data_IF_327633931258
#
_entry.id   IF_327633931258
#
_cell.length_a   1.000
_cell.length_b   1.000
_cell.length_c   1.000
_cell.angle_alpha   90.00
_cell.angle_beta   90.00
_cell.angle_gamma   90.00
#
_symmetry.space_group_name_H-M   'P 1'
#
loop_
_entity.id
_entity.type
_entity.pdbx_description
1 polymer ?
#
# COMPACT_ATOMS: atom_id res chain seq x y z
N UNK A 1 7.51 -34.89 -76.95
CA UNK A 1 5.96 -36.02 -77.41
C UNK A 1 4.94 -35.73 -76.90
N UNK A 2 3.80 -35.48 -76.53
CA UNK A 2 2.82 -35.72 -75.96
C UNK A 2 2.47 -35.00 -74.71
N UNK A 3 1.45 -33.84 -74.40
CA UNK A 3 0.83 -33.32 -73.43
C UNK A 3 -0.14 -34.20 -72.80
N UNK A 4 -0.49 -33.78 -71.39
CA UNK A 4 -1.39 -34.25 -70.75
C UNK A 4 -1.91 -33.20 -69.77
N UNK A 5 -2.35 -32.70 -70.23
CA UNK A 5 -3.76 -31.65 -68.94
C UNK A 5 -4.39 -32.64 -68.42
N UNK A 6 -4.53 -31.63 -66.66
CA UNK A 6 -5.89 -32.36 -65.83
C UNK A 6 -5.90 -30.99 -64.99
N UNK A 7 -6.69 -30.58 -64.88
CA UNK A 7 -8.37 -30.23 -64.61
C UNK A 7 -8.07 -30.47 -63.00
N UNK A 8 -8.28 -28.94 -62.39
CA UNK A 8 -7.90 -28.55 -60.46
C UNK A 8 -9.74 -27.88 -61.19
N UNK A 9 -10.31 -29.71 -59.79
CA UNK A 9 -11.88 -29.57 -59.80
C UNK A 9 -12.01 -28.01 -58.52
N UNK A 10 -12.77 -27.20 -59.09
CA UNK A 10 -13.52 -26.18 -57.74
C UNK A 10 -14.26 -26.91 -57.15
N UNK A 11 -14.09 -26.91 -55.86
CA UNK A 11 -14.47 -27.14 -54.39
C UNK A 11 -15.19 -26.02 -53.81
N UNK A 12 -16.85 -25.67 -54.57
CA UNK A 12 -17.79 -25.01 -54.03
C UNK A 12 -17.84 -25.41 -52.35
N UNK A 13 -17.71 -25.04 -51.24
CA UNK A 13 -18.11 -25.47 -49.89
C UNK A 13 -19.55 -24.48 -50.08
N UNK A 14 -20.45 -25.10 -49.28
CA UNK A 14 -21.51 -24.05 -48.91
C UNK A 14 -20.97 -23.30 -47.28
N UNK A 15 -20.53 -22.27 -47.15
CA UNK A 15 -21.12 -21.76 -46.13
C UNK A 15 -22.45 -21.52 -45.54
N UNK A 16 -22.63 -22.96 -44.77
CA UNK A 16 -23.72 -22.46 -43.54
C UNK A 16 -23.67 -21.60 -42.41
N UNK A 17 -24.38 -20.53 -42.35
CA UNK A 17 -24.47 -19.54 -41.57
C UNK A 17 -25.08 -20.34 -40.21
N UNK A 18 -24.11 -20.67 -39.62
CA UNK A 18 -24.54 -20.68 -38.06
C UNK A 18 -25.22 -19.43 -37.33
N UNK A 19 -26.37 -18.70 -37.27
CA UNK A 19 -25.55 -17.38 -36.42
C UNK A 19 -26.57 -18.47 -34.87
N UNK A 20 -24.95 -18.56 -34.37
CA UNK A 20 -24.88 -18.99 -32.83
C UNK A 20 -26.08 -17.26 -32.25
N UNK A 21 -27.31 -17.72 -31.85
CA UNK A 21 -27.72 -16.95 -30.65
C UNK A 21 -26.65 -16.94 -29.69
N UNK A 22 -25.51 -15.86 -29.75
CA UNK A 22 -25.25 -15.05 -28.44
C UNK A 22 -26.26 -14.71 -27.39
N UNK A 23 -27.06 -15.79 -27.10
CA UNK A 23 -28.10 -15.78 -25.82
C UNK A 23 -26.77 -15.38 -24.54
N UNK A 24 -27.16 -13.96 -24.36
CA UNK A 24 -26.06 -12.89 -23.46
C UNK A 24 -26.58 -13.78 -22.05
N UNK A 25 -25.92 -14.55 -21.60
CA UNK A 25 -26.02 -15.31 -20.16
C UNK A 25 -25.91 -13.94 -19.51
N UNK A 26 -27.07 -13.23 -19.62
CA UNK A 26 -27.44 -12.70 -18.29
C UNK A 26 -27.24 -13.55 -16.81
N UNK A 27 -26.18 -13.44 -16.21
CA UNK A 27 -25.77 -14.14 -15.14
C UNK A 27 -26.84 -12.66 -14.05
N UNK A 28 -27.93 -13.04 -14.24
CA UNK A 28 -28.88 -12.92 -13.84
C UNK A 28 -28.17 -12.88 -12.06
N UNK A 29 -28.19 -11.29 -11.58
CA UNK A 29 -27.97 -11.36 -10.11
C UNK A 29 -28.76 -11.71 -9.22
N UNK A 30 -28.45 -12.96 -8.43
CA UNK A 30 -29.72 -13.92 -7.93
C UNK A 30 -29.33 -13.49 -6.16
N UNK A 31 -30.67 -13.65 -5.56
CA UNK A 31 -30.69 -13.17 -4.40
C UNK A 31 -29.44 -14.79 -3.36
N UNK A 32 -28.24 -13.83 -2.77
CA UNK A 32 -27.50 -14.55 -1.75
C UNK A 32 -26.34 -14.63 -2.75
N UNK A 33 -25.76 -14.10 -3.90
CA UNK A 33 -24.61 -14.23 -4.25
C UNK A 33 -23.85 -13.10 -3.99
N UNK A 34 -22.13 -12.84 -3.85
CA UNK A 34 -20.89 -11.86 -3.53
C UNK A 34 -21.82 -10.38 -4.03
N UNK A 35 -22.26 -10.39 -5.70
CA UNK A 35 -22.66 -9.08 -6.13
C UNK A 35 -23.70 -8.78 -5.33
N UNK A 36 -25.17 -9.90 -5.29
CA UNK A 36 -26.15 -9.64 -4.57
C UNK A 36 -25.99 -8.25 -3.48
N UNK A 37 -25.42 -9.31 -2.79
CA UNK A 37 -24.53 -8.66 -1.55
C UNK A 37 -24.18 -6.85 -1.24
N UNK A 38 -22.76 -7.27 -2.01
CA UNK A 38 -22.20 -6.11 -2.44
C UNK A 38 -23.14 -4.92 -2.61
N UNK A 39 -24.36 -4.97 -4.03
CA UNK A 39 -25.06 -3.97 -4.62
C UNK A 39 -26.10 -3.64 -2.90
N UNK A 40 -26.52 -4.48 -2.41
CA UNK A 40 -27.59 -4.11 -1.64
C UNK A 40 -26.69 -3.51 -0.07
N UNK A 41 -25.46 -3.99 -0.16
CA UNK A 41 -24.95 -2.89 1.47
C UNK A 41 -24.24 -1.86 0.83
N UNK A 42 -24.17 -1.63 -0.46
CA UNK A 42 -23.95 -0.10 -0.87
C UNK A 42 -25.21 0.64 -1.30
N UNK A 43 -26.30 0.37 -1.73
CA UNK A 43 -27.59 1.03 -1.63
C UNK A 43 -27.71 1.33 -0.31
N UNK A 44 -27.54 0.51 1.06
CA UNK A 44 -28.34 0.66 1.71
C UNK A 44 -27.16 1.62 2.93
N UNK A 45 -25.86 2.30 2.32
CA UNK A 45 -25.33 3.29 2.67
C UNK A 45 -25.26 4.16 2.80
N UNK A 46 -24.52 5.60 3.53
CA UNK A 46 -24.55 6.65 2.85
C UNK A 46 -24.24 7.18 1.51
N UNK A 47 -23.30 6.66 1.09
CA UNK A 47 -22.73 6.85 -0.48
C UNK A 47 -23.77 6.46 -1.77
N UNK A 48 -24.48 5.25 -1.41
CA UNK A 48 -25.78 5.34 -2.26
C UNK A 48 -26.34 6.94 -2.38
N UNK A 49 -26.36 7.84 -2.63
CA UNK A 49 -26.75 9.23 -3.14
C UNK A 49 -27.59 9.38 -4.67
N UNK A 50 -28.53 10.22 -5.00
CA UNK A 50 -28.58 10.36 -6.10
C UNK A 50 -27.45 10.89 -7.21
N UNK A 51 -26.54 11.86 -6.82
CA UNK A 51 -26.04 11.86 -7.41
C UNK A 51 -24.57 10.46 -8.02
N UNK A 52 -24.16 10.03 -6.60
CA UNK A 52 -23.58 8.86 -7.18
C UNK A 52 -24.52 7.80 -8.51
N UNK A 53 -25.60 7.72 -7.59
CA UNK A 53 -26.32 6.71 -8.46
C UNK A 53 -26.51 7.39 -9.93
N UNK A 54 -26.68 8.21 -10.11
CA UNK A 54 -27.18 8.86 -11.56
C UNK A 54 -25.63 9.14 -12.58
N UNK A 55 -24.94 10.04 -11.80
CA UNK A 55 -23.35 10.46 -12.47
C UNK A 55 -22.64 9.18 -12.64
N UNK A 56 -22.14 8.93 -11.54
CA UNK A 56 -21.01 7.67 -11.08
C UNK A 56 -21.56 6.53 -10.96
N UNK A 57 -22.62 5.94 -10.88
CA UNK A 57 -23.01 4.69 -11.57
C UNK A 57 -23.64 4.80 -13.15
N UNK A 58 -23.95 5.76 -13.75
CA UNK A 58 -24.63 6.05 -14.89
C UNK A 58 -26.15 5.42 -14.84
N UNK A 59 -26.93 5.34 -13.92
CA UNK A 59 -28.07 5.01 -13.57
C UNK A 59 -28.99 5.80 -14.25
N UNK A 60 -30.46 5.37 -15.07
CA UNK A 60 -31.46 6.64 -15.25
C UNK A 60 -31.36 7.85 -13.89
N UNK A 61 -31.97 8.91 -14.11
CA UNK A 61 -31.94 9.65 -13.21
C UNK A 61 -33.40 9.44 -12.10
N UNK A 62 -34.15 8.85 -13.02
CA UNK A 62 -35.62 8.57 -12.40
C UNK A 62 -35.11 6.78 -11.39
N UNK A 63 -34.51 6.05 -11.80
CA UNK A 63 -34.62 5.15 -11.42
C UNK A 63 -33.24 5.11 -9.71
N UNK A 64 -32.40 6.04 -10.18
CA UNK A 64 -31.52 6.84 -8.93
C UNK A 64 -32.49 7.40 -7.87
N UNK A 65 -33.64 8.31 -8.41
CA UNK A 65 -34.31 9.12 -7.47
C UNK A 65 -34.95 7.90 -6.42
N UNK A 66 -35.68 6.85 -7.04
CA UNK A 66 -37.04 5.71 -6.82
C UNK A 66 -36.23 4.98 -5.41
N UNK A 67 -34.66 4.72 -6.11
CA UNK A 67 -33.98 3.90 -5.07
C UNK A 67 -33.72 4.77 -4.26
N UNK A 68 -33.35 5.97 -3.84
CA UNK A 68 -32.89 6.98 -2.98
C UNK A 68 -34.25 6.68 -2.06
N UNK A 69 -35.37 7.16 -2.88
CA UNK A 69 -36.79 7.42 -1.60
C UNK A 69 -37.11 6.34 -1.44
N UNK A 70 -36.83 5.15 -1.94
CA UNK A 70 -37.52 3.84 -1.32
C UNK A 70 -36.35 3.60 -0.28
N UNK A 71 -35.14 3.72 -0.03
CA UNK A 71 -34.22 3.69 1.05
C UNK A 71 -34.64 4.61 2.35
N UNK A 72 -34.63 5.58 1.92
CA UNK A 72 -34.28 7.12 2.70
C UNK A 72 -35.61 7.35 3.16
N UNK A 73 -36.92 6.77 2.83
CA UNK A 73 -38.15 7.29 3.10
C UNK A 73 -38.25 9.12 2.55
N UNK A 74 -39.51 9.18 3.45
CA UNK A 74 -39.63 11.16 2.90
C UNK A 74 -39.11 11.73 3.23
N UNK A 75 -38.56 11.82 4.42
CA UNK A 75 -37.42 12.88 5.04
C UNK A 75 -35.80 13.20 4.07
N UNK A 76 -35.84 11.99 3.26
CA UNK A 76 -34.11 11.69 2.56
C UNK A 76 -33.53 11.50 3.39
N UNK A 77 -33.10 11.55 4.94
CA UNK A 77 -31.83 11.29 5.81
C UNK A 77 -31.89 9.57 6.66
N UNK A 78 -30.47 9.07 6.14
CA UNK A 78 -30.47 7.79 6.55
C UNK A 78 -30.42 7.58 7.91
N UNK A 79 -30.84 7.10 8.07
CA UNK A 79 -30.89 6.38 10.05
C UNK A 79 -32.03 7.16 10.41
N UNK A 80 -33.41 7.41 9.99
CA UNK A 80 -34.51 7.63 10.43
C UNK A 80 -35.52 6.90 10.36
N UNK A 81 -36.58 7.13 11.44
CA UNK A 81 -38.03 6.07 11.37
C UNK A 81 -38.56 5.63 10.43
N UNK A 82 -38.63 6.48 9.27
CA UNK A 82 -38.72 6.08 7.50
C UNK A 82 -38.62 5.59 6.90
N UNK A 83 -36.91 5.02 7.05
CA UNK A 83 -36.34 3.94 6.04
C UNK A 83 -36.49 2.81 5.94
N UNK A 84 -36.85 2.58 4.45
CA UNK A 84 -37.00 1.01 3.95
C UNK A 84 -36.12 0.53 3.04
N UNK A 85 -35.05 0.22 4.25
CA UNK A 85 -33.63 -0.08 3.81
C UNK A 85 -34.24 -1.46 2.68
N UNK A 86 -32.71 -1.66 1.58
CA UNK A 86 -33.18 -2.89 0.59
C UNK A 86 -32.60 -4.09 1.14
N UNK A 87 -34.14 -5.20 1.49
CA UNK A 87 -33.74 -6.49 2.07
C UNK A 87 -33.02 -7.36 0.72
N UNK A 88 -33.86 -7.34 -0.38
CA UNK A 88 -33.22 -8.25 -1.58
C UNK A 88 -33.09 -7.64 -2.80
N UNK A 89 -32.90 -8.85 -3.64
CA UNK A 89 -32.05 -8.31 -5.15
C UNK A 89 -33.64 -8.01 -5.60
N UNK A 90 -34.75 -9.28 -5.30
CA UNK A 90 -36.19 -8.91 -6.12
C UNK A 90 -36.70 -7.70 -5.68
N UNK A 91 -37.01 -6.72 -4.29
CA UNK A 91 -37.09 -5.77 -3.86
C UNK A 91 -36.53 -4.72 -5.04
N UNK A 92 -34.86 -4.61 -4.78
CA UNK A 92 -34.46 -3.67 -5.74
C UNK A 92 -34.82 -3.62 -7.75
N UNK A 93 -35.29 -4.81 -7.86
CA UNK A 93 -35.84 -5.41 -9.16
C UNK A 93 -37.20 -4.70 -9.30
N UNK A 94 -38.19 -4.58 -8.06
CA UNK A 94 -39.98 -4.28 -7.82
C UNK A 94 -39.91 -2.44 -8.27
N UNK A 95 -38.37 -1.80 -7.64
CA UNK A 95 -38.52 -0.81 -7.83
C UNK A 95 -38.98 0.32 -9.45
N UNK A 96 -39.62 1.15 -9.55
CA UNK A 96 -39.70 1.38 -10.58
C UNK A 96 -38.79 2.34 -11.73
N UNK A 97 -38.65 1.87 -12.90
CA UNK A 97 -37.13 2.17 -13.75
C UNK A 97 -36.08 1.11 -12.94
N UNK A 98 -36.22 0.16 -12.09
CA UNK A 98 -34.73 -0.85 -12.04
C UNK A 98 -35.29 -2.01 -13.05
N UNK A 99 -34.78 -2.27 -13.60
CA UNK A 99 -34.28 -3.75 -14.33
C UNK A 99 -32.98 -4.09 -14.46
N UNK A 100 -32.84 -5.29 -15.36
CA UNK A 100 -31.69 -5.86 -15.61
C UNK A 100 -30.60 -5.02 -16.03
N UNK A 101 -30.69 -3.67 -16.84
CA UNK A 101 -29.63 -3.15 -17.23
C UNK A 101 -29.51 -2.16 -16.15
N UNK A 102 -30.08 -1.80 -15.00
CA UNK A 102 -30.27 -0.89 -14.08
C UNK A 102 -28.88 -2.08 -13.23
N UNK A 103 -29.32 -2.95 -12.76
CA UNK A 103 -28.64 -4.10 -11.47
C UNK A 103 -27.34 -4.21 -12.57
N UNK A 104 -27.28 -4.58 -13.65
CA UNK A 104 -25.80 -5.09 -14.45
C UNK A 104 -24.76 -3.50 -14.03
N UNK A 105 -25.71 -2.27 -14.24
CA UNK A 105 -24.65 -1.10 -14.14
C UNK A 105 -24.06 -1.09 -12.63
N UNK A 106 -24.90 -1.36 -11.52
CA UNK A 106 -24.89 -1.14 -10.34
C UNK A 106 -23.89 -1.76 -9.46
N UNK A 107 -23.84 -3.71 -10.27
CA UNK A 107 -22.69 -4.48 -10.19
C UNK A 107 -21.66 -3.91 -10.97
N UNK A 108 -21.20 -3.41 -11.75
CA UNK A 108 -19.96 -2.62 -12.64
C UNK A 108 -19.83 -1.52 -11.74
N UNK A 109 -20.34 -0.91 -11.00
CA UNK A 109 -19.86 0.27 -10.30
C UNK A 109 -19.37 0.15 -8.86
N UNK A 110 -20.52 -1.20 -8.55
CA UNK A 110 -19.73 -1.55 -6.91
C UNK A 110 -18.58 -2.53 -7.04
N UNK A 111 -18.61 -3.09 -8.02
CA UNK A 111 -16.86 -3.67 -8.79
C UNK A 111 -15.79 -3.17 -8.60
N UNK A 112 -16.09 -1.93 -9.32
CA UNK A 112 -14.72 -0.97 -10.00
C UNK A 112 -14.58 0.12 -8.05
N UNK A 113 -15.79 0.20 -7.49
CA UNK A 113 -15.16 0.58 -6.25
C UNK A 113 -14.80 -0.42 -5.48
N UNK A 114 -14.57 -1.87 -5.13
CA UNK A 114 -14.26 -2.81 -4.33
C UNK A 114 -14.78 -3.02 -4.02
N UNK A 115 -16.54 -2.78 -3.91
CA UNK A 115 -17.59 -3.08 -3.13
C UNK A 115 -18.17 -4.61 -2.75
N UNK A 116 -17.85 -5.18 -3.97
CA UNK A 116 -17.83 -6.54 -3.88
C UNK A 116 -17.47 -7.61 -2.89
N UNK A 117 -18.07 -8.40 -2.06
CA UNK A 117 -16.90 -9.90 -1.25
C UNK A 117 -16.10 -10.08 -2.02
N UNK A 118 -15.04 -10.31 -1.56
CA UNK A 118 -14.12 -11.27 -1.96
C UNK A 118 -13.64 -12.84 -1.38
N UNK A 119 -13.98 -12.19 0.16
CA UNK A 119 -13.59 -13.19 1.21
C UNK A 119 -14.64 -13.78 1.78
N UNK A 120 -14.63 -14.84 2.36
CA UNK A 120 -15.97 -15.59 3.65
C UNK A 120 -15.11 -15.89 4.73
N UNK A 121 -15.63 -15.15 6.22
CA UNK A 121 -15.03 -16.06 7.08
C UNK A 121 -15.95 -16.06 7.99
N UNK A 122 -15.86 -17.17 8.48
CA UNK A 122 -16.89 -17.82 9.43
C UNK A 122 -18.25 -17.29 9.00
N UNK A 123 -18.81 -17.44 7.70
CA UNK A 123 -19.76 -17.66 6.75
C UNK A 123 -19.94 -16.10 6.81
N UNK A 124 -19.20 -14.83 6.94
CA UNK A 124 -19.38 -13.35 6.83
C UNK A 124 -18.84 -13.04 5.85
N UNK A 125 -19.53 -12.60 4.65
CA UNK A 125 -18.97 -12.07 3.75
C UNK A 125 -18.61 -10.64 3.33
N UNK A 126 -17.00 -10.31 2.85
CA UNK A 126 -15.94 -9.46 3.49
C UNK A 126 -15.33 -9.09 2.40
N UNK A 127 -15.22 -8.01 1.86
CA UNK A 127 -14.43 -7.16 0.93
C UNK A 127 -12.83 -6.78 0.99
N UNK A 128 -12.06 -6.67 0.70
CA UNK A 128 -10.56 -6.81 1.34
C UNK A 128 -10.31 -5.57 2.60
N UNK A 129 -10.87 -4.22 1.51
CA UNK A 129 -11.01 -3.20 2.48
C UNK A 129 -11.43 -3.48 3.97
N UNK A 130 -12.45 -4.16 3.87
CA UNK A 130 -13.25 -4.72 5.37
C UNK A 130 -12.26 -5.79 5.69
N UNK A 131 -11.74 -6.37 5.60
CA UNK A 131 -11.25 -7.20 5.93
C UNK A 131 -9.99 -6.87 6.46
N UNK A 132 -9.14 -5.40 6.21
CA UNK A 132 -8.14 -4.94 6.59
C UNK A 132 -8.54 -3.80 7.53
N UNK A 133 -9.83 -3.20 7.66
CA UNK A 133 -10.16 -2.54 8.81
C UNK A 133 -10.42 -3.25 9.64
N UNK A 134 -11.24 -4.60 9.78
CA UNK A 134 -11.12 -5.26 11.04
C UNK A 134 -9.94 -5.75 11.82
N UNK A 135 -8.95 -6.00 10.52
CA UNK A 135 -7.68 -6.06 11.30
C UNK A 135 -7.57 -4.82 12.09
N UNK A 136 -7.18 -3.76 11.38
CA UNK A 136 -6.83 -2.17 11.93
C UNK A 136 -7.85 -2.46 13.74
N UNK A 137 -9.06 -2.17 13.13
CA UNK A 137 -9.64 -2.17 14.50
C UNK A 137 -9.03 -3.35 16.07
N UNK A 138 -9.15 -4.54 15.44
CA UNK A 138 -8.69 -5.75 16.62
C UNK A 138 -7.14 -5.34 16.50
N UNK A 139 -6.52 -4.70 16.16
CA UNK A 139 -5.04 -4.43 16.27
C UNK A 139 -5.01 -2.79 17.03
N UNK A 140 -5.93 -2.61 17.13
CA UNK A 140 -5.83 -0.38 17.83
C UNK A 140 -6.55 -0.34 18.51
N UNK A 141 -7.90 -0.72 18.73
CA UNK A 141 -8.81 -0.49 19.21
C UNK A 141 -8.75 -0.93 20.65
N UNK A 142 -9.08 0.45 21.36
CA UNK A 142 -8.98 -0.52 23.23
C UNK A 142 -10.49 -1.12 23.52
N UNK A 143 -10.12 -1.75 24.71
CA UNK A 143 -10.92 -2.45 25.08
C UNK A 143 -12.21 -2.31 25.02
N UNK A 144 -12.75 -0.82 26.15
CA UNK A 144 -13.88 -0.06 25.82
C UNK A 144 -14.40 0.13 24.58
N UNK A 145 -13.55 0.57 23.41
CA UNK A 145 -14.23 0.46 22.03
C UNK A 145 -14.63 -0.62 21.57
N UNK A 146 -13.66 -1.94 22.02
CA UNK A 146 -14.48 -3.60 21.26
C UNK A 146 -15.41 -4.17 22.28
N UNK A 147 -16.01 -3.56 23.51
CA UNK A 147 -16.38 -3.97 24.40
C UNK A 147 -17.91 -3.20 24.26
N UNK A 148 -17.78 -1.84 24.53
CA UNK A 148 -19.06 -0.97 24.70
C UNK A 148 -19.22 -0.31 22.81
N UNK A 149 -18.81 0.16 22.33
CA UNK A 149 -19.03 0.74 20.87
C UNK A 149 -18.69 0.07 19.91
N UNK A 150 -17.97 -1.05 19.69
CA UNK A 150 -18.80 -2.16 18.92
C UNK A 150 -19.16 -3.30 19.38
N UNK A 151 -19.36 -2.85 20.71
CA UNK A 151 -20.54 -4.10 21.81
C UNK A 151 -20.44 -5.50 21.55
N UNK A 152 -19.04 -5.89 21.27
CA UNK A 152 -18.54 -7.03 21.25
C UNK A 152 -18.77 -7.75 22.57
N UNK A 153 -18.97 -9.49 22.60
CA UNK A 153 -18.77 -9.94 23.93
C UNK A 153 -17.46 -9.91 24.50
N UNK A 154 -17.76 -9.40 25.79
CA UNK A 154 -16.40 -8.90 26.68
C UNK A 154 -15.47 -9.86 26.30
N UNK A 155 -15.71 -11.10 26.91
CA UNK A 155 -14.42 -12.18 26.45
C UNK A 155 -13.93 -12.21 24.76
N UNK A 156 -14.60 -12.27 24.06
CA UNK A 156 -14.44 -11.37 21.98
C UNK A 156 -13.10 -10.90 22.46
N UNK A 157 -13.64 -9.10 22.74
CA UNK A 157 -12.90 -8.08 23.17
C UNK A 157 -11.47 -7.99 23.68
N UNK A 158 -11.67 -9.09 25.11
CA UNK A 158 -10.73 -9.31 25.78
C UNK A 158 -9.79 -10.61 24.88
N UNK A 159 -10.12 -11.52 24.39
CA UNK A 159 -9.02 -12.36 23.58
C UNK A 159 -8.91 -11.42 22.15
N UNK A 160 -9.23 -10.08 21.78
CA UNK A 160 -8.77 -9.73 20.30
C UNK A 160 -7.53 -8.76 21.41
N UNK A 161 -7.49 -7.59 22.60
CA UNK A 161 -6.70 -7.31 22.94
C UNK A 161 -5.87 -8.31 23.36
N UNK A 162 -5.85 -9.39 24.27
CA UNK A 162 -4.29 -10.43 24.14
C UNK A 162 -4.16 -11.06 22.75
N UNK A 163 -4.47 -11.25 22.28
CA UNK A 163 -4.24 -12.25 20.62
C UNK A 163 -3.37 -11.04 20.06
N UNK A 164 -3.26 -9.47 20.38
CA UNK A 164 -2.33 -8.51 19.30
C UNK A 164 -0.95 -9.15 19.17
N UNK A 165 -0.55 -8.85 17.66
CA UNK A 165 -0.81 -8.45 16.42
C UNK A 165 -1.53 -9.73 15.85
N UNK A 166 -2.37 -9.58 15.02
CA UNK A 166 -2.52 -10.13 13.90
C UNK A 166 -2.73 -9.62 12.70
N UNK A 167 -2.14 -10.71 12.23
CA UNK A 167 -1.70 -10.31 10.48
C UNK A 167 -2.62 -10.46 9.53
N UNK A 168 -3.44 -11.22 9.54
CA UNK A 168 -5.03 -10.78 8.91
C UNK A 168 -6.38 -11.26 9.51
N UNK A 169 -7.13 -10.98 8.67
CA UNK A 169 -8.60 -11.41 9.50
C UNK A 169 -9.04 -12.73 9.90
N UNK A 170 -8.16 -13.82 9.40
CA UNK A 170 -8.69 -15.34 9.62
C UNK A 170 -8.20 -15.27 10.67
N UNK A 171 -6.69 -14.59 11.26
CA UNK A 171 -6.20 -14.56 12.59
C UNK A 171 -7.01 -14.17 13.76
N UNK A 172 -8.03 -12.92 13.38
CA UNK A 172 -9.06 -12.64 14.01
C UNK A 172 -9.92 -13.12 14.42
N UNK A 173 -10.10 -13.89 13.26
CA UNK A 173 -11.54 -14.99 13.64
C UNK A 173 -10.92 -16.06 13.92
N UNK A 174 -10.05 -16.56 14.54
CA UNK A 174 -9.23 -17.91 15.35
C UNK A 174 -9.44 -17.44 16.80
N UNK A 175 -9.41 -15.66 17.18
CA UNK A 175 -9.53 -15.44 18.49
C UNK A 175 -10.22 -16.08 19.53
N UNK A 176 -10.05 -16.46 20.61
CA UNK A 176 -11.65 -17.17 21.34
C UNK A 176 -12.93 -16.61 21.55
N UNK A 177 -13.64 -17.09 21.08
CA UNK A 177 -14.93 -16.18 21.21
C UNK A 177 -15.28 -15.07 19.91
N UNK A 178 -14.36 -15.29 18.74
CA UNK A 178 -14.97 -14.30 17.79
C UNK A 178 -15.20 -15.65 16.61
N UNK A 179 -16.75 -15.36 16.69
CA UNK A 179 -17.48 -15.95 15.70
C UNK A 179 -18.30 -15.11 14.17
N UNK A 180 -19.16 -15.51 13.58
CA UNK A 180 -19.81 -15.14 12.44
C UNK A 180 -20.26 -13.50 13.09
N UNK A 181 -20.92 -13.79 14.56
CA UNK A 181 -21.54 -12.51 15.25
C UNK A 181 -20.78 -10.74 15.37
N UNK A 182 -19.54 -11.70 15.80
CA UNK A 182 -18.60 -11.04 15.81
C UNK A 182 -17.99 -9.94 15.12
N UNK A 183 -17.41 -10.88 14.01
CA UNK A 183 -16.67 -10.35 12.64
C UNK A 183 -17.69 -9.42 11.76
N UNK A 184 -19.34 -9.94 12.07
CA UNK A 184 -20.46 -8.47 11.66
C UNK A 184 -20.23 -7.92 12.74
N UNK A 185 -20.22 -7.22 13.57
CA UNK A 185 -19.86 -6.11 14.44
C UNK A 185 -18.53 -5.53 14.16
N UNK A 186 -17.81 -6.16 14.06
CA UNK A 186 -16.19 -5.85 13.65
C UNK A 186 -16.40 -4.77 11.91
N UNK A 187 -17.12 -5.67 11.21
CA UNK A 187 -17.41 -5.18 10.02
C UNK A 187 -17.79 -3.25 10.26
N UNK A 188 -18.95 -3.53 10.62
CA UNK A 188 -19.55 -2.32 10.58
C UNK A 188 -19.09 -1.10 11.92
N UNK A 189 -18.45 -1.72 12.55
CA UNK A 189 -17.84 -0.38 13.54
C UNK A 189 -16.48 0.03 12.97
N UNK A 190 -15.58 -1.34 11.84
CA UNK A 190 -14.94 -0.78 11.49
C UNK A 190 -14.95 0.55 10.31
N UNK A 191 -16.16 1.04 10.18
CA UNK A 191 -16.46 2.00 9.05
C UNK A 191 -16.66 3.42 9.57
N UNK A 192 -17.03 3.24 11.32
CA UNK A 192 -16.80 4.92 12.00
C UNK A 192 -15.62 4.78 13.08
N UNK A 193 -15.00 3.75 13.50
CA UNK A 193 -13.38 3.58 13.97
C UNK A 193 -12.41 4.18 13.38
N UNK A 194 -11.96 5.19 13.97
CA UNK A 194 -10.38 5.72 13.77
C UNK A 194 -9.54 5.05 15.03
N UNK A 195 -8.20 4.73 14.61
CA UNK A 195 -7.13 4.64 15.48
C UNK A 195 -7.35 6.00 16.29
N UNK A 196 -7.07 6.08 17.50
CA UNK A 196 -6.73 6.87 18.46
C UNK A 196 -5.10 7.01 17.49
N UNK A 197 -5.09 8.67 17.28
CA UNK A 197 -3.90 9.33 17.03
C UNK A 197 -2.96 8.63 17.93
N UNK A 198 -2.47 7.83 17.40
CA UNK A 198 -1.37 6.90 18.40
C UNK A 198 -0.42 7.95 19.16
N UNK A 199 0.27 7.41 20.32
CA UNK A 199 1.35 8.25 21.21
C UNK A 199 2.45 7.99 19.91
N UNK A 200 2.01 7.38 18.99
CA UNK A 200 3.65 6.73 17.89
C UNK A 200 3.02 8.05 17.02
N UNK A 201 4.31 8.52 16.31
CA UNK A 201 4.72 9.88 14.77
C UNK A 201 3.96 8.96 13.93
N UNK A 202 2.99 9.61 13.14
CA UNK A 202 2.73 9.19 11.87
C UNK A 202 3.87 9.69 10.81
N UNK A 203 4.28 8.60 9.86
CA UNK A 203 5.19 8.42 9.49
C UNK A 203 5.20 9.97 8.39
N UNK A 204 4.18 9.91 8.18
CA UNK A 204 4.57 11.12 7.10
C UNK A 204 4.85 12.55 7.75
N UNK A 205 4.39 12.84 8.66
CA UNK A 205 4.61 14.03 9.86
C UNK A 205 6.40 13.72 9.91
N UNK A 206 6.22 12.26 10.38
CA UNK A 206 8.01 12.07 10.77
C UNK A 206 9.09 12.63 9.62
N UNK A 207 8.53 11.94 8.86
CA UNK A 207 9.24 12.46 7.55
C UNK A 207 10.01 13.37 6.49
N UNK A 208 8.54 14.86 6.93
CA UNK A 208 8.50 16.04 6.94
C UNK A 208 9.63 16.56 7.74
N UNK A 209 9.68 16.74 8.93
CA UNK A 209 10.51 16.64 10.33
C UNK A 209 11.42 16.52 9.69
N UNK A 210 12.09 15.02 9.19
CA UNK A 210 13.46 14.86 8.90
C UNK A 210 13.95 15.43 7.35
N UNK A 211 12.92 16.26 6.56
CA UNK A 211 12.93 16.73 5.58
C UNK A 211 13.62 18.26 5.85
N UNK A 212 12.84 18.97 6.84
CA UNK A 212 13.01 19.58 7.64
C UNK A 212 14.46 19.77 8.15
N UNK A 213 14.61 18.83 8.81
CA UNK A 213 16.28 19.06 9.70
C UNK A 213 17.35 19.03 8.59
N UNK A 214 17.72 18.76 7.27
CA UNK A 214 18.20 17.74 6.05
C UNK A 214 18.25 19.81 5.84
N UNK A 215 17.54 19.98 5.62
CA UNK A 215 17.30 21.21 4.57
C UNK A 215 17.67 22.90 5.83
N UNK A 216 17.66 22.24 7.20
CA UNK A 216 18.35 23.53 7.98
C UNK A 216 19.68 23.33 8.12
N UNK A 217 20.16 21.90 8.17
CA UNK A 217 21.60 21.75 7.82
C UNK A 217 22.51 21.64 7.00
N UNK A 218 21.94 22.09 5.55
CA UNK A 218 21.99 21.79 4.02
C UNK A 218 22.54 23.88 4.50
N UNK A 219 21.52 24.70 4.68
CA UNK A 219 21.41 26.09 4.71
C UNK A 219 22.54 26.50 5.82
N UNK A 220 23.13 25.52 6.65
CA UNK A 220 23.80 25.94 7.65
C UNK A 220 24.71 24.38 8.36
N UNK A 221 25.62 24.35 7.63
CA UNK A 221 26.66 23.29 7.80
C UNK A 221 27.14 23.32 9.48
N UNK A 222 26.91 24.21 10.09
CA UNK A 222 27.76 24.71 11.50
C UNK A 222 26.54 24.48 12.79
N UNK A 223 24.63 24.17 12.47
CA UNK A 223 24.55 23.60 13.11
C UNK A 223 24.66 22.31 14.06
N UNK A 224 24.08 22.36 14.92
CA UNK A 224 23.90 21.04 15.43
C UNK A 224 22.92 20.21 15.02
N UNK A 225 23.01 19.06 14.78
CA UNK A 225 21.60 17.96 14.66
C UNK A 225 20.33 18.51 15.36
N UNK A 226 20.80 18.29 16.86
CA UNK A 226 19.59 18.60 17.54
C UNK A 226 19.15 20.08 18.17
N UNK A 227 20.02 20.68 17.71
CA UNK A 227 19.33 22.44 17.20
C UNK A 227 18.63 22.09 15.90
N UNK A 228 19.27 21.58 14.87
CA UNK A 228 18.04 21.34 13.42
C UNK A 228 16.89 21.09 13.84
N UNK A 229 16.52 19.87 14.42
CA UNK A 229 15.27 19.05 15.32
C UNK A 229 14.59 19.48 16.25
N UNK A 230 14.69 20.79 16.92
CA UNK A 230 14.47 21.71 17.60
C UNK A 230 14.01 22.65 16.83
N UNK A 231 14.63 23.28 16.16
CA UNK A 231 13.75 24.16 14.83
C UNK A 231 12.62 23.32 14.08
N UNK A 232 13.08 22.25 13.47
CA UNK A 232 12.16 21.83 12.82
C UNK A 232 10.78 20.81 13.82
N UNK A 233 11.13 20.94 15.06
CA UNK A 233 10.20 20.49 16.21
C UNK A 233 8.81 22.18 16.45
N UNK A 234 9.51 23.09 16.16
CA UNK A 234 8.83 23.88 16.63
C UNK A 234 7.27 24.54 15.59
N UNK A 235 6.74 25.33 16.14
CA UNK A 235 4.91 25.53 15.35
C UNK A 235 5.25 25.91 14.28
N UNK A 236 6.17 26.60 14.34
CA UNK A 236 6.45 27.98 12.64
C UNK A 236 7.07 27.06 11.52
N UNK A 237 7.84 26.23 11.77
CA UNK A 237 8.60 25.19 11.13
C UNK A 237 7.80 23.86 10.23
N UNK A 238 6.82 23.50 11.32
CA UNK A 238 6.10 22.52 11.05
C UNK A 238 4.64 22.90 10.22
N UNK A 239 4.41 23.83 10.00
CA UNK A 239 3.25 24.20 9.10
C UNK A 239 3.26 23.86 7.83
N UNK A 240 4.20 23.96 6.85
CA UNK A 240 4.31 23.89 5.62
C UNK A 240 4.25 21.67 5.78
N UNK A 241 4.80 21.09 7.08
CA UNK A 241 4.67 19.95 6.89
C UNK A 241 3.36 19.20 7.03
N UNK A 242 2.37 20.07 7.59
CA UNK A 242 1.39 19.61 8.17
C UNK A 242 0.19 19.81 6.90
N UNK A 243 0.64 20.47 6.17
CA UNK A 243 -0.05 21.44 5.22
C UNK A 243 -0.07 20.40 4.16
N UNK A 244 1.25 19.87 4.08
CA UNK A 244 1.37 18.67 2.74
C UNK A 244 0.91 17.41 3.48
N UNK A 245 1.24 16.64 4.36
CA UNK A 245 0.54 15.70 5.40
C UNK A 245 -0.69 15.88 5.03
N UNK A 246 -1.79 17.01 4.88
CA UNK A 246 -3.14 16.94 5.24
C UNK A 246 -3.53 17.37 3.85
N UNK A 247 -2.77 17.47 2.55
CA UNK A 247 -3.27 17.25 1.48
C UNK A 247 -2.89 15.86 0.61
N UNK A 248 -2.26 15.35 1.73
CA UNK A 248 -1.95 13.75 1.32
C UNK A 248 -3.51 12.93 1.97
N UNK A 249 -2.74 11.16 1.88
CA UNK A 249 -3.61 10.42 2.64
C UNK A 249 -3.66 10.25 3.78
N UNK A 250 -3.46 11.24 4.73
CA UNK A 250 -3.53 10.90 6.01
C UNK A 250 -4.86 10.61 6.61
N UNK A 251 -5.07 9.60 7.66
CA UNK A 251 -6.26 9.43 8.13
C UNK A 251 -7.46 10.71 8.56
N UNK A 252 -8.12 10.53 7.85
CA UNK A 252 -9.20 11.97 7.78
C UNK A 252 -9.52 12.68 9.37
N UNK A 253 -9.70 11.82 10.25
CA UNK A 253 -9.17 12.43 12.16
C UNK A 253 -8.29 13.49 12.32
N UNK A 254 -7.30 13.20 11.49
CA UNK A 254 -5.72 13.94 11.52
C UNK A 254 -5.74 14.90 11.21
N UNK A 255 -6.64 15.23 9.90
CA UNK A 255 -6.80 16.85 9.49
C UNK A 255 -8.06 17.54 10.07
N UNK A 256 -9.07 17.03 10.82
CA UNK A 256 -10.11 17.42 10.85
C UNK A 256 -10.21 18.69 11.91
N UNK A 257 -8.87 18.70 12.57
CA UNK A 257 -8.69 19.24 13.98
C UNK A 257 -8.12 20.84 13.24
N UNK A 258 -7.66 21.55 14.54
CA UNK A 258 -7.25 22.68 14.09
C UNK A 258 -5.41 22.35 14.12
N UNK A 259 -4.78 23.19 13.67
CA UNK A 259 -3.43 22.76 13.26
C UNK A 259 -2.83 23.46 15.03
N UNK A 260 -3.11 23.76 15.83
CA UNK A 260 -2.90 23.79 17.00
C UNK A 260 -3.14 22.15 17.85
N UNK A 261 -4.38 22.06 17.83
CA UNK A 261 -4.77 20.45 18.16
C UNK A 261 -3.78 19.29 17.69
N UNK A 262 -3.05 19.73 16.23
CA UNK A 262 -2.39 18.91 15.81
C UNK A 262 -1.13 18.72 16.16
N UNK A 263 -0.76 20.16 17.00
CA UNK A 263 0.51 20.39 17.77
C UNK A 263 0.45 19.86 18.89
N UNK A 264 -0.34 20.29 19.56
CA UNK A 264 -0.57 19.74 20.94
C UNK A 264 -0.23 18.41 20.85
N UNK A 265 -0.91 17.07 20.62
CA UNK A 265 -1.05 15.88 20.28
C UNK A 265 -0.41 15.10 19.63
N UNK A 266 0.05 15.50 18.25
CA UNK A 266 0.85 14.27 17.66
C UNK A 266 2.75 14.58 17.29
N UNK A 267 2.64 16.37 17.72
CA UNK A 267 4.15 16.63 17.56
C UNK A 267 4.96 16.11 18.79
N UNK A 268 4.64 15.91 19.93
CA UNK A 268 5.55 15.45 20.93
C UNK A 268 6.18 13.93 20.96
N UNK A 269 4.84 13.14 20.03
CA UNK A 269 5.81 11.52 19.72
C UNK A 269 6.43 11.92 18.19
N UNK A 270 6.20 12.91 17.43
CA UNK A 270 7.10 13.19 16.77
C UNK A 270 8.73 13.43 17.07
N UNK A 271 8.78 14.36 18.12
CA UNK A 271 10.34 14.73 18.63
C UNK A 271 11.01 13.31 19.02
N UNK A 272 10.33 12.66 19.74
CA UNK A 272 10.87 11.22 20.28
C UNK A 272 11.28 10.77 19.34
N UNK A 273 10.39 10.13 18.48
CA UNK A 273 10.96 9.54 17.21
C UNK A 273 11.77 10.11 16.07
N UNK A 274 11.48 11.22 15.96
CA UNK A 274 12.88 12.32 15.29
C UNK A 274 13.82 12.08 15.97
N UNK A 275 14.16 12.08 17.12
CA UNK A 275 15.27 12.20 18.04
C UNK A 275 16.02 10.59 17.96
N UNK A 276 14.77 9.56 18.05
CA UNK A 276 15.49 8.31 18.12
C UNK A 276 15.86 7.37 16.41
N UNK A 277 15.40 8.79 15.20
CA UNK A 277 15.71 8.23 13.97
C UNK A 277 17.15 9.03 13.63
N UNK A 278 17.60 10.17 14.34
CA UNK A 278 18.51 11.08 13.95
C UNK A 278 20.11 10.55 14.90
N UNK A 279 19.43 9.73 16.26
CA UNK A 279 20.41 9.32 16.94
C UNK A 279 21.74 8.42 16.10
N UNK A 280 21.43 7.61 15.75
CA UNK A 280 22.28 6.95 14.78
C UNK A 280 23.36 7.49 13.72
N UNK A 281 22.76 8.83 13.25
CA UNK A 281 23.04 9.17 11.92
C UNK A 281 24.30 10.46 12.19
N UNK A 282 25.23 10.64 11.67
CA UNK A 282 26.55 11.57 11.76
C UNK A 282 26.61 12.46 10.52
N UNK A 283 27.62 13.21 11.07
CA UNK A 283 28.31 14.31 10.02
C UNK A 283 29.44 14.45 9.38
N UNK A 284 30.13 14.06 11.01
CA UNK A 284 31.45 13.81 11.21
C UNK A 284 31.70 12.42 11.94
N UNK A 285 32.86 11.90 11.76
CA UNK A 285 34.04 11.21 12.54
C UNK A 285 33.38 11.31 14.03
N UNK A 286 33.59 12.73 14.51
CA UNK A 286 33.61 13.14 15.84
C UNK A 286 31.78 13.30 16.61
N UNK A 287 31.02 12.64 15.77
CA UNK A 287 29.42 12.10 16.03
C UNK A 287 29.73 11.18 17.17
N UNK A 288 30.38 10.11 16.19
CA UNK A 288 30.06 8.69 16.45
C UNK A 288 31.24 8.19 17.81
N UNK A 289 31.49 9.53 18.41
CA UNK A 289 32.56 9.57 19.50
C UNK A 289 33.66 8.91 19.23
N UNK A 290 34.11 8.11 20.20
CA UNK A 290 35.25 7.01 19.89
C UNK A 290 35.49 5.92 19.48
N UNK A 291 36.69 5.64 18.80
CA UNK A 291 36.84 4.13 18.14
C UNK A 291 36.11 3.07 18.92
N UNK A 292 35.36 1.91 18.23
CA UNK A 292 35.22 1.78 17.06
C UNK A 292 34.30 2.25 16.04
N UNK A 293 33.43 2.99 16.72
CA UNK A 293 32.23 3.82 15.76
C UNK A 293 32.80 4.84 14.66
N UNK A 294 32.42 4.22 13.34
CA UNK A 294 32.82 5.19 12.44
C UNK A 294 31.76 5.90 11.99
N UNK A 295 31.73 6.66 11.20
CA UNK A 295 30.53 7.64 10.69
C UNK A 295 30.85 7.54 8.98
N UNK A 296 30.04 6.62 8.22
CA UNK A 296 30.31 5.67 7.00
C UNK A 296 28.50 6.09 6.20
N UNK A 297 29.30 5.72 4.77
CA UNK A 297 28.02 6.03 3.74
C UNK A 297 27.08 6.79 4.02
N UNK A 298 28.21 8.13 3.40
CA UNK A 298 27.35 9.32 3.16
C UNK A 298 27.28 9.50 2.00
N UNK A 299 26.22 9.98 1.18
CA UNK A 299 24.90 10.19 -0.02
C UNK A 299 25.85 10.98 -1.09
N UNK A 300 26.88 9.89 -1.85
CA UNK A 300 27.25 10.69 -2.99
C UNK A 300 26.66 11.64 -3.73
N UNK A 301 25.72 11.80 -3.80
CA UNK A 301 24.86 12.91 -4.61
C UNK A 301 23.93 14.06 -4.00
N UNK A 302 24.82 14.24 -2.86
CA UNK A 302 24.00 15.19 -1.58
C UNK A 302 22.82 14.59 -1.73
N UNK A 303 21.95 13.89 -1.32
CA UNK A 303 20.64 13.31 -1.16
C UNK A 303 20.81 13.32 0.31
N UNK A 304 21.64 13.17 1.09
CA UNK A 304 21.49 13.43 2.57
C UNK A 304 22.65 13.97 2.72
N UNK A 305 23.34 14.51 3.84
CA UNK A 305 24.09 15.33 4.90
C UNK A 305 24.58 13.86 5.92
N UNK A 306 23.85 13.58 6.45
CA UNK A 306 24.23 12.38 6.86
C UNK A 306 24.89 10.85 6.25
N UNK A 307 25.69 10.45 6.95
CA UNK A 307 26.16 9.04 7.59
C UNK A 307 25.50 8.54 8.47
N UNK A 308 25.79 7.37 9.49
CA UNK A 308 25.03 6.49 10.16
C UNK A 308 27.20 6.09 10.47
N UNK A 309 26.43 5.94 12.00
CA UNK A 309 27.82 5.87 13.53
C UNK A 309 27.54 4.39 13.15
N UNK A 310 28.91 3.60 12.51
CA UNK A 310 28.67 2.17 13.01
C UNK A 310 30.09 1.23 12.96
N UNK A 311 29.64 0.53 13.72
CA UNK A 311 30.96 -0.25 14.47
C UNK A 311 31.33 -0.95 13.22
N UNK A 312 33.02 -0.48 12.96
CA UNK A 312 34.25 -0.53 12.07
C UNK A 312 35.24 -1.68 12.25
N UNK A 313 35.15 -2.82 13.71
CA UNK A 313 35.24 -3.68 14.55
C UNK A 313 35.57 -4.43 13.39
N UNK A 314 36.28 -5.76 13.34
CA UNK A 314 36.88 -6.73 12.44
C UNK A 314 36.19 -7.87 13.45
N UNK A 315 34.69 -8.07 12.70
CA UNK A 315 33.79 -9.66 12.69
C UNK A 315 35.24 -10.99 12.08
N UNK A 316 34.99 -11.90 13.22
CA UNK A 316 35.47 -12.66 12.85
C UNK A 316 34.78 -13.41 11.81
N UNK A 317 35.33 -14.17 10.57
CA UNK A 317 34.52 -14.85 9.44
C UNK A 317 34.21 -14.12 8.81
N UNK A 318 34.57 -12.48 8.51
CA UNK A 318 33.97 -11.40 6.96
C UNK A 318 35.21 -12.39 6.44
N UNK A 319 34.47 -11.98 5.39
CA UNK A 319 35.27 -12.82 3.60
C UNK A 319 35.30 -14.38 3.75
N UNK A 320 34.78 -15.18 4.55
CA UNK A 320 34.36 -16.12 4.08
C UNK A 320 33.51 -16.51 3.42
N UNK A 321 33.27 -17.78 2.74
CA UNK A 321 32.32 -18.19 1.72
C UNK A 321 30.95 -18.32 2.21
N UNK A 322 30.26 -17.86 1.46
CA UNK A 322 28.83 -18.38 2.23
C UNK A 322 28.05 -18.78 1.13
N UNK A 323 26.66 -19.41 1.01
CA UNK A 323 25.80 -20.06 0.24
C UNK A 323 24.29 -19.51 0.83
N UNK A 324 23.14 -20.18 0.06
CA UNK A 324 22.10 -19.92 0.46
C UNK A 324 21.89 -21.36 1.86
N UNK A 325 22.01 -22.08 1.64
CA UNK A 325 21.93 -23.64 2.16
C UNK A 325 23.21 -23.14 3.87
N UNK A 326 24.20 -22.67 2.80
CA UNK A 326 25.69 -22.66 4.65
C UNK A 326 25.54 -21.04 4.60
N UNK A 327 24.99 -20.87 5.61
CA UNK A 327 24.91 -19.19 6.44
C UNK A 327 26.15 -19.05 7.02
N UNK A 328 26.44 -17.55 6.86
CA UNK A 328 27.28 -16.71 7.74
C UNK A 328 27.15 -17.23 9.44
N UNK A 329 28.48 -16.74 10.69
CA UNK A 329 27.92 -16.94 11.33
C UNK A 329 27.23 -15.47 12.00
N UNK A 330 27.01 -15.30 13.20
CA UNK A 330 26.06 -14.61 14.03
C UNK A 330 27.06 -13.18 13.83
N UNK A 331 26.54 -11.75 13.58
CA UNK A 331 26.82 -10.84 12.96
C UNK A 331 27.57 -10.49 12.07
N UNK A 332 27.33 -11.52 10.53
CA UNK A 332 27.67 -11.52 9.62
C UNK A 332 26.63 -11.49 8.48
N UNK A 333 26.17 -11.42 6.85
CA UNK A 333 25.39 -11.49 6.28
C UNK A 333 26.16 -11.95 4.84
N UNK A 334 25.44 -12.98 4.28
CA UNK A 334 26.40 -13.33 3.54
C UNK A 334 25.66 -12.19 2.26
N UNK A 335 26.28 -11.88 1.25
CA UNK A 335 26.43 -11.04 -0.02
C UNK A 335 26.53 -11.83 -1.17
N UNK A 336 26.21 -11.38 -2.28
CA UNK A 336 26.68 -11.71 -3.61
C UNK A 336 25.97 -12.65 -4.00
N UNK A 337 24.58 -13.08 -3.04
CA UNK A 337 24.02 -14.33 -3.63
C UNK A 337 22.51 -14.02 -4.53
N UNK A 338 22.33 -13.13 -5.37
CA UNK A 338 21.69 -12.41 -5.99
C UNK A 338 21.99 -12.46 -7.90
N UNK A 339 23.85 -12.85 -7.59
CA UNK A 339 24.47 -12.53 -8.75
C UNK A 339 24.98 -13.98 -8.58
N UNK A 340 25.68 -14.81 -8.14
CA UNK A 340 26.42 -15.84 -7.64
C UNK A 340 26.05 -17.04 -7.34
N UNK A 341 26.61 -17.82 -7.37
CA UNK A 341 25.88 -19.54 -6.61
C UNK A 341 26.54 -19.54 -5.27
N UNK A 342 27.73 -18.29 -5.03
CA UNK A 342 28.17 -18.55 -3.87
C UNK A 342 28.71 -16.75 -3.76
N UNK A 343 28.65 -16.46 -2.33
CA UNK A 343 28.89 -15.32 -1.50
C UNK A 343 29.73 -14.83 -0.77
N UNK A 344 29.97 -13.87 -0.50
CA UNK A 344 30.76 -13.56 0.92
C UNK A 344 30.24 -13.01 2.05
N UNK A 345 30.64 -13.24 3.35
CA UNK A 345 30.05 -13.45 4.82
C UNK A 345 30.75 -11.84 4.78
N UNK A 346 29.96 -10.53 4.96
CA UNK A 346 30.40 -9.47 5.33
C UNK A 346 29.75 -9.23 6.59
N UNK A 347 30.35 -7.97 7.23
CA UNK A 347 29.60 -7.21 8.66
C UNK A 347 28.23 -6.97 7.88
N UNK A 348 26.92 -7.36 9.04
CA UNK A 348 25.93 -7.29 9.09
C UNK A 348 25.23 -5.98 8.85
N UNK A 349 26.25 -4.89 9.34
CA UNK A 349 25.79 -3.22 9.10
C UNK A 349 25.66 -3.03 7.57
N UNK A 350 26.30 -3.76 6.43
CA UNK A 350 27.14 -3.75 5.10
C UNK A 350 25.26 -4.37 4.54
N UNK A 351 24.41 -4.51 5.11
CA UNK A 351 22.72 -5.05 4.67
C UNK A 351 22.20 -3.81 4.97
N UNK A 352 21.64 -3.39 4.10
CA UNK A 352 20.27 -2.60 4.33
C UNK A 352 18.32 -2.70 3.80
N UNK A 353 17.59 -2.61 4.53
CA UNK A 353 16.38 -2.46 3.95
C UNK A 353 15.55 -1.10 4.03
N UNK A 354 15.78 -0.32 2.68
CA UNK A 354 15.54 1.14 2.73
C UNK A 354 13.68 1.22 1.79
N UNK A 355 12.63 1.56 3.08
CA UNK A 355 11.46 1.81 2.38
C UNK A 355 11.40 3.67 2.00
N UNK A 356 9.99 3.05 0.65
CA UNK A 356 9.67 4.48 0.50
C UNK A 356 8.33 5.22 0.67
N UNK A 357 8.29 6.48 0.58
CA UNK A 357 6.76 6.63 1.32
C UNK A 357 5.45 6.12 0.11
N UNK A 358 4.59 5.53 1.47
CA UNK A 358 2.97 5.26 0.52
C UNK A 358 2.18 5.64 1.48
N UNK A 359 0.73 5.33 1.00
CA UNK A 359 0.51 5.10 -0.14
C UNK A 359 0.71 6.22 -1.15
N UNK A 360 0.65 5.51 -2.88
CA UNK A 360 0.60 6.75 -3.68
C UNK A 360 -0.30 5.95 -5.00
N UNK A 361 -1.17 6.82 -5.44
CA UNK A 361 -2.02 6.39 -6.73
C UNK A 361 -0.99 6.15 -7.61
N UNK A 362 -1.48 5.27 -8.63
CA UNK A 362 -0.79 4.66 -10.23
C UNK A 362 -1.85 5.07 -10.74
N UNK A 363 -1.63 6.39 -11.74
CA UNK A 363 -2.16 6.46 -12.64
C UNK A 363 -2.95 5.24 -13.81
N UNK A 364 -4.32 5.56 -13.84
CA UNK A 364 -5.03 4.80 -15.09
C UNK A 364 -4.55 4.84 -16.55
N UNK A 365 -3.73 5.70 -16.67
CA UNK A 365 -3.67 6.23 -18.27
C UNK A 365 -2.45 5.71 -18.65
N UNK A 366 -1.94 4.98 -20.22
CA UNK A 366 -0.65 4.61 -20.46
C UNK A 366 -0.33 5.77 -20.98
N UNK A 367 1.06 5.74 -20.90
CA UNK A 367 2.02 6.51 -20.74
C UNK A 367 1.96 7.54 -19.51
N UNK A 368 1.64 7.13 -18.62
CA UNK A 368 1.24 7.75 -17.06
C UNK A 368 2.77 6.89 -16.11
N UNK A 369 3.43 8.38 -15.74
CA UNK A 369 4.79 8.12 -14.96
C UNK A 369 5.12 8.67 -13.75
N UNK A 370 5.08 7.50 -12.71
CA UNK A 370 5.30 8.09 -11.11
C UNK A 370 6.84 7.93 -10.71
N UNK A 371 7.44 8.72 -10.25
CA UNK A 371 8.76 8.73 -9.65
C UNK A 371 8.65 8.59 -8.02
N UNK A 372 9.02 7.11 -7.33
CA UNK A 372 9.26 7.53 -6.17
C UNK A 372 10.52 7.39 -6.07
N UNK A 373 11.22 7.83 -4.29
CA UNK A 373 12.53 7.78 -3.87
C UNK A 373 12.76 7.42 -2.82
N UNK A 374 14.13 6.32 -2.38
CA UNK A 374 14.59 6.38 -1.01
C UNK A 374 16.36 6.77 -0.76
N UNK A 375 16.38 7.14 0.22
CA UNK A 375 17.80 7.41 -0.06
C UNK A 375 18.60 6.49 0.84
N UNK A 376 19.92 6.30 0.45
CA UNK A 376 20.38 5.29 0.74
C UNK A 376 21.66 5.70 1.87
N UNK A 377 21.81 5.47 3.03
CA UNK A 377 23.44 6.26 3.59
C UNK A 377 23.17 4.63 4.40
N UNK A 378 24.76 5.16 5.25
CA UNK A 378 25.53 3.93 6.36
C UNK A 378 25.88 2.52 5.52
N UNK A 379 25.88 2.60 4.18
CA UNK A 379 26.38 1.44 3.70
C UNK A 379 27.90 1.73 3.52
N UNK A 380 28.12 0.05 2.44
CA UNK A 380 29.90 0.38 2.52
C UNK A 380 30.25 1.21 1.02
N UNK A 381 30.62 0.91 0.04
CA UNK A 381 30.87 1.78 -0.80
C UNK A 381 30.19 1.37 -2.35
N UNK A 382 30.05 -0.43 -2.23
CA UNK A 382 29.52 -0.48 -3.69
C UNK A 382 28.38 -1.33 -3.51
N UNK A 383 27.33 -1.25 -4.34
CA UNK A 383 26.07 -2.72 -4.15
C UNK A 383 26.58 -3.99 -4.40
N UNK A 384 26.14 -4.87 -3.75
CA UNK A 384 26.08 -6.39 -4.51
C UNK A 384 24.93 -7.07 -4.27
N UNK A 385 23.91 -7.09 -3.74
CA UNK A 385 22.31 -7.64 -4.08
C UNK A 385 21.67 -6.47 -4.01
N UNK A 386 20.64 -6.25 -4.68
CA UNK A 386 19.76 -5.40 -5.47
C UNK A 386 18.33 -6.17 -5.15
N UNK A 387 17.80 -6.05 -4.40
CA UNK A 387 16.41 -6.72 -4.46
C UNK A 387 15.06 -5.34 -4.43
N UNK A 388 13.92 -5.50 -5.34
CA UNK A 388 12.82 -4.66 -4.98
C UNK A 388 11.45 -5.37 -4.94
N UNK A 389 11.04 -4.72 -3.53
CA UNK A 389 9.79 -5.17 -3.67
C UNK A 389 8.83 -4.02 -3.43
N UNK A 390 7.41 -4.51 -4.47
CA UNK A 390 6.59 -3.80 -4.38
C UNK A 390 5.21 -4.38 -3.88
N UNK A 391 4.18 -3.56 -3.01
CA UNK A 391 3.02 -4.19 -2.83
C UNK A 391 2.00 -2.90 -3.67
N UNK A 392 0.80 -3.67 -3.71
CA UNK A 392 -0.29 -2.67 -5.29
C UNK A 392 -1.38 -3.52 -4.81
N UNK A 393 -2.14 -2.39 -4.69
CA UNK A 393 -3.93 -2.70 -4.85
C UNK A 393 -4.42 -1.98 -5.89
N UNK A 394 -5.52 -2.24 -6.42
CA UNK A 394 -6.42 -2.13 -7.37
C UNK A 394 -5.84 -2.16 -8.88
N UNK A 395 -4.34 -2.24 -9.05
CA UNK A 395 -3.99 -2.26 -10.45
C UNK A 395 -3.48 -3.75 -10.69
N UNK A 396 -3.58 -3.91 -12.17
CA UNK A 396 -3.07 -4.79 -12.60
C UNK A 396 -1.54 -4.73 -13.18
N UNK A 397 -0.48 -5.44 -12.52
CA UNK A 397 0.97 -5.44 -12.76
C UNK A 397 1.82 -6.04 -14.13
N UNK A 398 0.84 -6.33 -14.91
CA UNK A 398 0.78 -6.82 -16.49
C UNK A 398 0.82 -5.27 -17.29
N UNK A 399 0.07 -4.40 -17.10
CA UNK A 399 0.44 -2.67 -17.47
C UNK A 399 1.54 -2.35 -16.80
N UNK A 400 2.15 -2.45 -16.21
CA UNK A 400 3.53 -1.52 -15.54
C UNK A 400 4.82 -2.07 -15.66
N UNK A 401 5.41 -1.20 -15.92
CA UNK A 401 6.87 -1.08 -16.39
C UNK A 401 7.41 -0.66 -14.99
N UNK A 402 8.50 -1.27 -14.26
CA UNK A 402 9.08 -0.75 -13.14
C UNK A 402 11.03 -0.46 -14.03
N UNK A 403 11.22 0.70 -13.10
CA UNK A 403 12.99 0.64 -13.49
C UNK A 403 13.06 1.38 -12.43
N UNK A 404 14.53 0.73 -11.76
CA UNK A 404 15.17 1.23 -10.66
C UNK A 404 16.12 1.75 -11.28
N UNK A 405 16.46 3.40 -10.68
CA UNK A 405 17.67 4.03 -11.37
C UNK A 405 18.29 4.11 -9.80
N UNK A 406 19.99 3.91 -10.03
CA UNK A 406 21.16 3.94 -9.15
C UNK A 406 21.38 5.79 -8.90
N UNK A 407 21.74 5.89 -7.38
CA UNK A 407 22.33 7.38 -7.52
C UNK A 407 23.27 7.98 -8.28
N UNK A 408 24.00 7.15 -9.72
CA UNK A 408 24.94 7.36 -10.66
C UNK A 408 24.10 7.60 -12.27
N UNK A 409 22.74 7.39 -11.93
CA UNK A 409 21.48 7.13 -12.85
C UNK A 409 21.39 6.30 -13.86
N UNK A 410 22.38 5.13 -13.56
CA UNK A 410 22.16 3.91 -14.16
C UNK A 410 20.87 3.28 -13.62
N UNK A 411 20.12 2.24 -14.31
CA UNK A 411 18.77 1.92 -14.90
C UNK A 411 19.04 0.41 -14.71
N UNK A 412 18.32 -0.37 -14.14
CA UNK A 412 17.84 -1.62 -14.64
C UNK A 412 16.04 -1.79 -13.99
N UNK A 413 15.85 -2.58 -15.68
CA UNK A 413 14.53 -2.37 -15.57
C UNK A 413 13.99 -3.74 -14.51
N UNK A 414 13.67 -3.69 -13.36
CA UNK A 414 13.09 -5.07 -12.66
C UNK A 414 11.78 -5.59 -12.73
N UNK A 415 10.99 -5.05 -13.82
CA UNK A 415 9.64 -5.52 -13.99
C UNK A 415 9.11 -4.78 -15.91
N UNK A 416 8.77 -5.83 -16.22
CA UNK A 416 8.13 -5.48 -17.52
C UNK A 416 7.18 -6.04 -18.15
N UNK A 417 6.00 -6.12 -17.33
CA UNK A 417 4.43 -7.12 -17.70
C UNK A 417 4.92 -8.56 -17.61
N UNK A 418 4.70 -9.37 -16.98
CA UNK A 418 4.92 -10.86 -17.06
C UNK A 418 4.09 -10.94 -16.82
N UNK A 419 3.08 -11.04 -15.26
CA UNK A 419 1.96 -11.55 -14.55
C UNK A 419 0.86 -10.35 -14.11
N UNK A 420 -0.60 -10.90 -13.44
CA UNK A 420 -1.07 -10.00 -12.89
C UNK A 420 -0.64 -9.68 -12.02
N UNK A 421 0.41 -10.09 -10.92
CA UNK A 421 0.81 -9.92 -9.46
C UNK A 421 2.06 -9.33 -9.84
N UNK A 422 3.16 -9.26 -9.31
CA UNK A 422 4.24 -8.79 -9.13
C UNK A 422 4.70 -9.65 -7.80
N UNK A 423 6.07 -10.58 -8.69
CA UNK A 423 6.72 -11.25 -7.44
C UNK A 423 7.04 -10.42 -6.53
N UNK A 424 7.14 -11.02 -4.83
CA UNK A 424 7.78 -10.44 -3.87
C UNK A 424 9.05 -10.16 -3.81
N UNK A 425 9.56 -10.31 -4.79
CA UNK A 425 11.04 -9.94 -4.39
C UNK A 425 11.65 -9.63 -6.15
N UNK A 426 12.03 -8.49 -6.56
CA UNK A 426 12.02 -8.56 -7.81
C UNK A 426 13.99 -8.53 -7.99
N UNK A 427 14.74 -9.19 -8.62
CA UNK A 427 16.17 -8.78 -8.67
C UNK A 427 16.35 -7.51 -9.63
N UNK A 428 17.14 -6.06 -9.08
CA UNK A 428 17.78 -5.51 -10.04
C UNK A 428 18.96 -6.21 -11.16
N UNK A 429 18.73 -6.99 -11.89
CA UNK A 429 19.72 -7.50 -12.46
C UNK A 429 19.88 -5.79 -14.28
N UNK A 430 20.98 -5.53 -14.59
CA UNK A 430 20.74 -4.95 -15.54
C UNK A 430 22.13 -3.79 -15.60
N UNK A 431 21.97 -2.16 -15.85
CA UNK A 431 23.11 -1.67 -16.58
C UNK A 431 23.49 -1.03 -14.92
N UNK A 432 23.13 -1.08 -13.77
CA UNK A 432 23.49 -0.79 -12.17
C UNK A 432 24.92 -1.52 -11.83
N UNK A 433 26.21 -0.52 -11.97
CA UNK A 433 27.42 -1.14 -11.48
C UNK A 433 27.53 -1.89 -10.18
N UNK A 434 28.56 -2.53 -9.63
CA UNK A 434 28.70 -3.12 -8.43
C UNK A 434 30.04 -2.58 -8.04
N UNK A 435 30.63 -1.52 -9.06
CA UNK A 435 31.66 -0.73 -8.61
C UNK A 435 31.03 1.00 -8.10
N UNK A 436 29.91 1.20 -8.30
CA UNK A 436 29.62 2.41 -8.36
C UNK A 436 29.44 2.63 -6.88
N UNK A 437 29.30 4.02 -6.38
CA UNK A 437 28.55 4.24 -5.38
C UNK A 437 27.25 4.11 -4.98
N UNK A 438 27.12 3.30 -4.10
CA UNK A 438 26.09 2.38 -3.69
C UNK A 438 24.76 3.53 -2.46
N UNK A 439 25.46 4.63 -1.80
CA UNK A 439 24.89 5.57 -0.91
C UNK A 439 24.90 6.91 -1.73
N UNK A 440 23.52 6.96 -2.07
CA UNK A 440 22.71 8.83 -2.39
C UNK A 440 21.06 7.87 -2.29
N UNK A 441 20.54 8.94 -3.52
CA UNK A 441 19.31 8.87 -3.86
C UNK A 441 19.22 6.88 -5.23
N UNK A 442 18.38 6.84 -4.52
CA UNK A 442 17.70 5.09 -5.43
C UNK A 442 16.31 5.84 -6.23
N UNK A 443 15.72 5.53 -7.29
CA UNK A 443 14.61 5.84 -7.67
C UNK A 443 13.90 4.64 -8.08
N UNK A 444 12.62 4.59 -8.11
CA UNK A 444 11.65 3.77 -8.89
C UNK A 444 10.93 4.39 -9.96
N UNK A 445 10.89 4.38 -11.03
CA UNK A 445 9.99 4.96 -12.03
C UNK A 445 8.96 4.12 -12.02
N UNK A 446 7.75 4.19 -11.99
CA UNK A 446 6.36 3.42 -12.36
C UNK A 446 5.96 3.60 -13.70
N UNK A 447 6.20 3.01 -14.78
CA UNK A 447 5.64 3.24 -15.98
C UNK A 447 4.03 2.45 -16.03
N UNK A 448 2.77 2.54 -16.03
CA UNK A 448 1.60 2.46 -16.68
C UNK A 448 1.62 2.33 -18.43
N UNK A 449 1.94 0.91 -18.78
CA UNK A 449 2.37 0.31 -20.57
C UNK A 449 1.17 0.62 -20.98
N UNK A 450 0.04 0.26 -20.27
CA UNK A 450 -0.90 0.21 -20.95
C UNK A 450 -2.53 0.79 -20.06
N UNK A 451 -3.50 1.65 -20.22
CA UNK A 451 -4.73 1.82 -20.18
C UNK A 451 -5.34 1.08 -18.86
N UNK A 452 -5.86 1.03 -17.91
CA UNK A 452 -6.97 0.17 -17.06
C UNK A 452 -7.20 0.77 -16.27
N UNK A 453 -7.53 0.09 -14.85
CA UNK A 453 -7.97 0.69 -13.58
C UNK A 453 -6.83 1.33 -13.12
N UNK A 454 -6.82 2.65 -12.84
CA UNK A 454 -6.26 3.19 -11.39
C UNK A 454 -6.12 2.44 -10.19
N UNK A 455 -4.54 2.39 -9.32
CA UNK A 455 -4.60 1.86 -8.29
C UNK A 455 -3.43 2.41 -7.40
N UNK A 456 -3.16 1.51 -6.03
CA UNK A 456 -2.38 1.77 -5.29
C UNK A 456 -0.82 1.51 -5.27
N UNK A 457 0.30 2.12 -4.97
CA UNK A 457 1.08 1.58 -4.11
C UNK A 457 0.91 1.71 -2.69
N UNK A 458 1.00 0.04 -1.97
CA UNK A 458 0.74 0.53 -0.58
C UNK A 458 1.94 0.15 0.30
N UNK A 459 2.90 -0.03 -0.80
CA UNK A 459 4.57 -0.60 0.31
C UNK A 459 5.25 -0.44 -1.30
N UNK A 460 6.77 -0.03 -0.94
CA UNK A 460 7.76 -0.11 -1.61
C UNK A 460 9.16 -0.22 -0.66
N UNK A 461 9.83 -1.42 -0.58
CA UNK A 461 11.30 -1.72 -0.40
C UNK A 461 12.31 -1.51 -1.60
N UNK A 462 13.23 -1.02 -0.74
CA UNK A 462 14.75 -1.68 -2.09
C UNK A 462 15.92 -2.31 -0.24
N UNK A 463 16.10 -3.22 -0.90
CA UNK A 463 16.96 -4.19 0.42
C UNK A 463 18.06 -4.01 -1.13
N UNK A 464 19.47 -3.69 0.15
CA UNK A 464 20.35 -4.10 -0.81
C UNK A 464 21.95 -4.81 0.13
N UNK A 465 22.06 -5.41 -0.21
CA UNK A 465 23.59 -5.77 0.31
C UNK A 465 25.38 -4.70 -0.20
N UNK A 466 25.57 -4.93 0.28
CA UNK A 466 27.14 -3.37 -0.06
C UNK A 466 28.63 -4.67 0.49
N UNK A 467 29.81 -3.80 0.08
CA UNK A 467 31.31 -4.18 0.62
C UNK A 467 31.70 -2.83 0.13
N UNK A 468 33.07 -3.00 0.79
CA UNK A 468 33.93 -2.30 0.12
C UNK A 468 34.55 -2.60 -1.40
N UNK A 469 35.06 -1.67 -2.08
CA UNK A 469 36.32 -1.96 -3.10
C UNK A 469 37.06 -2.41 -2.92
#
# INVERSE_FOLDING_TARGET
MVRRSLLAVSLLLPLAACADDLGSSDAAISEGTVEGVGVLRFLNSPAADVTTLDIDAALDARAARNIVSHVRGPDGALGTSDDDLLDSIAELDAISYVGDSAIGKLVAYVDSIGGIPSLEVEGVLLTAGEAAAIVDVANGASLPELDDDAALDARAARALVDGRPFGDVYAVSRASYVGASALEKLRRFATTWQPAVSDACDPQVLAGMRGCVEAQLADDPGLATADAAAICADAEALGPVFDAACGGALPPGFCAGSYEDFYATAVPACVDALAAELAPLCRTQADCGAAPMRCQGFASDGASVFGVCIDSSNVPGAGAQCTAEDACQAGLVCTGLTMWSTGNCNPDWMQGTFEGAVPVAVPAAAGAVIDRRVVVIGQASVPEDLEVAVDLTGVDARRLRLTLTDPNGAQAVVWDGGAATLPARMIALGQISRDDMVNGAWTLTVETTAAGAAGTITGWRLFLTSRFD
#
